data_IF_933801071996
#
_entry.id   IF_933801071996
#
_cell.length_a   1.000
_cell.length_b   1.000
_cell.length_c   1.000
_cell.angle_alpha   90.00
_cell.angle_beta   90.00
_cell.angle_gamma   90.00
#
_symmetry.space_group_name_H-M   'P 1'
#
loop_
_entity.id
_entity.type
_entity.pdbx_description
1 polymer ?
#
# COMPACT_ATOMS: atom_id res chain seq x y z
N UNK A 1 13.49 13.63 7.32
CA UNK A 1 12.06 13.26 8.19
C UNK A 1 11.40 12.03 8.05
N UNK A 2 11.78 11.26 9.15
CA UNK A 2 11.11 9.81 8.97
C UNK A 2 9.27 10.33 9.10
N UNK A 3 8.46 9.82 7.63
CA UNK A 3 7.47 9.62 8.06
C UNK A 3 6.88 9.17 8.95
N UNK A 4 6.23 10.46 9.81
CA UNK A 4 5.46 9.48 11.03
C UNK A 4 4.37 8.65 10.39
N UNK A 5 4.62 7.93 11.25
CA UNK A 5 3.30 6.46 11.24
C UNK A 5 2.40 6.86 11.18
N UNK A 6 1.16 7.41 10.99
CA UNK A 6 -0.19 7.95 11.71
C UNK A 6 -0.81 7.05 11.96
N UNK A 7 -0.80 6.66 13.49
CA UNK A 7 -1.51 5.85 14.37
C UNK A 7 -2.27 5.38 13.70
N UNK A 8 -3.02 6.42 12.99
CA UNK A 8 -4.57 5.38 12.37
C UNK A 8 -3.87 4.48 10.80
N UNK A 9 -3.32 4.68 10.87
CA UNK A 9 -2.74 3.36 9.47
C UNK A 9 -2.58 1.97 10.32
N UNK A 10 -1.53 2.47 11.48
CA UNK A 10 -1.41 1.55 11.77
C UNK A 10 -2.17 0.79 13.00
N UNK A 11 -2.83 1.07 13.00
CA UNK A 11 -4.30 0.75 13.78
C UNK A 11 -4.90 -0.37 13.03
N UNK A 12 -5.49 0.43 11.71
CA UNK A 12 -6.07 -0.40 10.81
C UNK A 12 -5.76 -1.28 9.89
N UNK A 13 -4.27 -1.21 9.89
CA UNK A 13 -3.50 -2.23 9.11
C UNK A 13 -3.51 -3.34 10.61
N UNK A 14 -3.62 -3.10 11.56
CA UNK A 14 -3.70 -3.75 12.68
C UNK A 14 -4.81 -4.56 12.61
N UNK A 15 -5.67 -4.71 11.51
CA UNK A 15 -6.99 -4.84 11.34
C UNK A 15 -7.12 -6.22 10.41
N UNK A 16 -6.00 -6.00 9.43
CA UNK A 16 -6.03 -6.52 8.41
C UNK A 16 -5.27 -8.03 8.36
N UNK A 17 -5.77 -9.06 7.41
CA UNK A 17 -4.85 -10.67 7.46
C UNK A 17 -3.39 -9.95 7.03
N UNK A 18 -2.79 -11.27 8.19
CA UNK A 18 -0.86 -11.00 8.15
C UNK A 18 -0.70 -10.46 6.38
N UNK A 19 -1.51 -11.18 5.39
CA UNK A 19 -1.18 -11.29 3.78
C UNK A 19 -1.35 -10.04 3.06
N UNK A 20 -2.42 -9.15 3.87
CA UNK A 20 -3.00 -7.86 3.06
C UNK A 20 -1.98 -6.84 3.78
N UNK A 21 -1.78 -7.24 4.43
CA UNK A 21 -0.70 -5.93 5.44
C UNK A 21 1.05 -6.32 4.90
N UNK A 22 1.55 -7.44 4.71
CA UNK A 22 2.83 -8.01 4.00
C UNK A 22 2.44 -7.17 2.81
N UNK A 23 1.75 -7.70 1.66
CA UNK A 23 1.67 -6.70 0.15
C UNK A 23 1.67 -5.32 -0.04
N UNK A 24 0.64 -4.75 0.97
CA UNK A 24 0.93 -3.31 1.02
C UNK A 24 1.76 -2.59 1.40
N UNK A 25 2.53 -3.08 2.67
CA UNK A 25 3.93 -2.66 3.14
C UNK A 25 5.21 -2.81 2.03
N UNK A 26 5.28 -4.20 1.41
CA UNK A 26 5.69 -4.58 0.25
C UNK A 26 5.53 -3.46 -0.55
N UNK A 27 4.96 -3.17 -1.23
CA UNK A 27 4.04 -2.49 -2.31
C UNK A 27 4.38 -0.68 -2.10
N UNK A 28 4.02 -0.54 -0.81
CA UNK A 28 4.40 0.82 -0.22
C UNK A 28 5.96 1.22 -0.25
N UNK A 29 7.16 0.31 0.29
CA UNK A 29 8.29 0.25 0.29
C UNK A 29 8.83 0.37 -1.22
N UNK A 30 8.03 -0.49 -1.99
CA UNK A 30 8.38 0.05 -3.43
C UNK A 30 8.70 1.49 -4.10
N UNK A 31 6.79 1.79 -3.61
CA UNK A 31 6.90 2.96 -4.26
C UNK A 31 7.64 3.92 -3.58
N UNK A 32 7.88 4.46 -2.20
CA UNK A 32 9.23 5.06 -1.12
C UNK A 32 10.74 5.05 -1.99
N UNK A 33 10.70 4.06 -2.62
CA UNK A 33 12.01 3.57 -3.17
C UNK A 33 12.16 3.96 -4.52
N UNK A 34 11.10 3.64 -5.20
CA UNK A 34 10.73 4.41 -7.12
C UNK A 34 10.75 5.90 -6.89
N UNK A 35 10.14 6.81 -5.74
CA UNK A 35 9.27 7.24 -5.95
C UNK A 35 10.35 8.49 -4.90
N UNK A 36 11.65 8.74 -4.57
CA UNK A 36 12.57 9.58 -4.15
C UNK A 36 12.70 10.87 -4.85
N UNK A 37 11.58 11.25 -5.58
CA UNK A 37 11.54 12.12 -6.26
C UNK A 37 10.28 13.28 -6.41
N UNK A 38 9.17 12.76 -5.39
CA UNK A 38 8.14 13.96 -4.83
C UNK A 38 7.40 13.88 -5.67
N UNK A 39 6.40 12.74 -6.51
CA UNK A 39 5.34 13.00 -7.75
C UNK A 39 4.35 12.05 -6.87
N UNK A 40 3.60 13.06 -6.49
CA UNK A 40 1.37 12.50 -5.91
C UNK A 40 1.79 11.06 -5.93
N UNK A 41 0.92 10.59 -4.89
CA UNK A 41 0.47 9.58 -4.54
C UNK A 41 -0.23 8.72 -5.60
N UNK A 42 -0.98 9.84 -6.54
CA UNK A 42 -2.58 9.13 -6.95
C UNK A 42 -1.99 8.21 -8.12
N UNK A 43 -0.47 8.32 -8.87
CA UNK A 43 0.17 7.28 -9.48
C UNK A 43 0.14 6.40 -9.04
N UNK A 44 0.74 6.23 -7.61
CA UNK A 44 1.42 4.89 -7.43
C UNK A 44 0.70 3.92 -7.83
N UNK A 45 -0.56 3.67 -7.34
CA UNK A 45 -1.40 2.08 -8.09
C UNK A 45 -1.10 1.81 -9.07
N UNK A 46 -0.89 2.40 -10.36
CA UNK A 46 -1.20 2.23 -11.56
C UNK A 46 0.16 1.73 -12.32
N UNK A 47 1.44 1.88 -11.33
CA UNK A 47 2.93 1.37 -11.78
C UNK A 47 3.22 -0.17 -12.47
N UNK A 48 2.77 -0.58 -13.40
CA UNK A 48 2.98 -1.89 -14.13
C UNK A 48 4.66 -2.30 -13.44
N UNK A 49 5.38 -1.80 -13.39
CA UNK A 49 6.93 -2.69 -12.75
C UNK A 49 6.66 -2.73 -11.16
N UNK A 50 5.69 -2.03 -10.12
CA UNK A 50 5.67 -2.57 -9.50
C UNK A 50 4.77 -3.53 -8.64
N UNK A 51 3.90 -3.26 -9.39
CA UNK A 51 2.37 -4.40 -9.45
C UNK A 51 3.17 -5.72 -10.13
N UNK A 52 3.95 -5.55 -11.15
CA UNK A 52 4.65 -7.36 -11.46
C UNK A 52 6.09 -7.42 -10.29
N UNK A 53 6.35 -6.71 -9.54
CA UNK A 53 7.53 -7.21 -8.22
C UNK A 53 6.40 -7.85 -7.61
N UNK A 54 5.09 -7.12 -7.04
CA UNK A 54 4.51 -7.50 -5.99
C UNK A 54 3.85 -8.99 -6.29
N UNK A 55 3.04 -9.29 -7.86
CA UNK A 55 2.56 -10.37 -7.82
C UNK A 55 3.77 -11.47 -8.38
N UNK A 56 4.81 -10.69 -8.35
CA UNK A 56 6.32 -12.49 -8.26
C UNK A 56 6.26 -12.67 -6.68
N UNK A 57 6.31 -11.85 -6.01
CA UNK A 57 6.26 -11.68 -4.34
C UNK A 57 5.57 -12.43 -3.68
N UNK A 58 4.64 -12.61 -4.19
CA UNK A 58 3.07 -12.99 -3.47
C UNK A 58 3.01 -14.08 -3.93
N UNK A 59 3.22 -14.33 -5.33
CA UNK A 59 2.44 -15.03 -6.17
C UNK A 59 0.90 -14.61 -6.26
N UNK A 60 0.85 -13.80 -6.38
CA UNK A 60 -0.97 -13.07 -6.30
C UNK A 60 -0.68 -12.23 -7.78
N UNK A 61 -2.02 -12.03 -8.85
CA UNK A 61 -1.74 -11.35 -10.18
C UNK A 61 -1.72 -9.73 -9.65
N UNK A 62 -1.49 -8.74 -10.80
CA UNK A 62 -1.06 -7.65 -10.77
C UNK A 62 -2.12 -7.12 -10.42
N UNK A 63 -3.22 -7.70 -11.02
CA UNK A 63 -4.82 -7.03 -10.69
C UNK A 63 -5.20 -6.99 -8.70
N UNK A 64 -4.48 -8.37 -8.32
CA UNK A 64 -5.20 -8.63 -6.95
C UNK A 64 -4.29 -7.89 -6.02
N UNK A 65 -3.12 -7.73 -6.19
CA UNK A 65 -1.85 -6.65 -6.06
C UNK A 65 -2.88 -5.17 -5.64
N UNK A 66 -3.29 -4.69 -7.05
CA UNK A 66 -3.91 -3.58 -7.07
C UNK A 66 -4.93 -3.29 -6.03
N UNK A 67 -5.66 -4.35 -5.88
CA UNK A 67 -7.05 -4.54 -5.68
C UNK A 67 -7.13 -4.51 -3.89
N UNK A 68 -5.69 -5.27 -3.48
CA UNK A 68 -5.48 -5.57 -1.87
C UNK A 68 -4.88 -4.02 -1.66
N UNK A 69 -4.23 -3.35 -2.18
CA UNK A 69 -3.47 -1.98 -1.91
C UNK A 69 -5.03 -0.96 -1.59
N UNK A 70 -5.39 -1.06 -2.86
CA UNK A 70 -6.89 -0.22 -2.90
C UNK A 70 -7.72 -0.05 -1.91
N UNK A 71 -8.05 -1.79 -1.71
CA UNK A 71 -8.69 -1.90 -0.37
C UNK A 71 -8.26 -1.13 0.95
N UNK A 72 -7.01 -1.85 1.22
CA UNK A 72 -6.24 -1.18 2.84
C UNK A 72 -6.51 0.38 2.24
N UNK A 73 -6.31 0.94 1.21
CA UNK A 73 -6.21 2.13 1.46
C UNK A 73 -7.53 2.69 1.69
N UNK A 74 -8.54 2.35 1.32
CA UNK A 74 -10.08 2.63 1.45
C UNK A 74 -10.41 2.64 2.89
N UNK A 75 -9.95 1.39 3.48
CA UNK A 75 -10.14 1.33 4.60
C UNK A 75 -9.43 2.23 5.54
N UNK A 76 -8.23 2.41 5.34
CA UNK A 76 -7.28 3.42 5.93
C UNK A 76 -8.48 4.76 5.76
N UNK A 77 -8.53 5.34 5.05
CA UNK A 77 -9.48 6.26 4.50
C UNK A 77 -10.54 6.33 5.13
N UNK A 78 -11.63 5.50 5.29
CA UNK A 78 -12.80 5.44 5.61
C UNK A 78 -12.45 5.22 7.39
N UNK A 79 -11.23 4.76 8.58
CA UNK A 79 -11.14 5.14 9.89
C UNK A 79 -10.68 6.48 9.60
N UNK A 80 -9.83 6.97 8.72
CA UNK A 80 -9.61 8.56 8.96
C UNK A 80 -10.73 9.73 9.13
N UNK A 81 -11.36 9.26 8.16
CA UNK A 81 -12.98 9.43 8.16
C UNK A 81 -14.05 9.47 9.45
N UNK A 82 -13.98 8.72 10.00
CA UNK A 82 -14.42 7.98 11.03
C UNK A 82 -14.11 8.70 12.83
N UNK A 83 -12.70 9.84 12.43
CA UNK A 83 -12.17 9.90 13.82
C UNK A 83 -12.88 11.46 14.02
#
# INVERSE_FOLDING_TARGET
>A
MGTERDPGTENCVGELSQHERDVYRFMRDQYDRTMNYGADDDAEVQDPQITAIVSREFNISAEEARNIYTSVETKIADFLRKQ
#
